data_IF_038796011566
#
_entry.id   IF_038796011566
#
_cell.length_a   1.000
_cell.length_b   1.000
_cell.length_c   1.000
_cell.angle_alpha   90.00
_cell.angle_beta   90.00
_cell.angle_gamma   90.00
#
_symmetry.space_group_name_H-M   'P 1'
#
loop_
_entity.id
_entity.type
_entity.pdbx_description
1 polymer ?
#
# COMPACT_ATOMS: atom_id res chain seq x y z
N UNK A 1 15.97 -6.25 13.18
CA UNK A 1 14.33 -6.06 11.70
C UNK A 1 13.90 -4.47 11.58
N UNK A 2 13.77 -4.87 10.25
CA UNK A 2 12.93 -3.33 10.46
C UNK A 2 11.01 -3.35 10.76
N UNK A 3 10.96 -2.39 11.16
CA UNK A 3 10.03 -2.02 11.58
C UNK A 3 8.55 -1.80 10.37
N UNK A 4 7.19 -3.03 10.45
CA UNK A 4 6.54 -2.51 9.38
C UNK A 4 5.24 -1.83 9.79
N UNK A 5 4.11 -1.96 8.94
CA UNK A 5 3.13 -1.19 9.37
C UNK A 5 2.26 -1.42 8.80
N UNK A 6 0.98 -0.96 9.56
CA UNK A 6 -0.24 -2.12 9.00
C UNK A 6 -1.60 -0.78 8.86
N UNK A 7 -1.94 -1.02 7.77
CA UNK A 7 -3.32 -0.54 7.59
C UNK A 7 -4.47 -1.17 7.26
N UNK A 8 -5.94 -1.11 7.86
CA UNK A 8 -7.05 -2.12 7.90
C UNK A 8 -7.55 -1.62 7.19
N UNK A 9 -8.18 -2.55 6.23
CA UNK A 9 -8.81 -2.00 4.83
C UNK A 9 -9.57 -3.25 4.65
N UNK A 10 -10.97 -2.63 4.82
CA UNK A 10 -12.16 -3.40 4.81
C UNK A 10 -12.89 -3.61 3.42
N UNK A 11 -13.36 -5.30 2.44
CA UNK A 11 -13.09 -4.56 1.25
C UNK A 11 -15.02 -5.20 1.13
N UNK A 12 -15.60 -4.85 0.44
CA UNK A 12 -16.82 -5.33 -0.02
C UNK A 12 -17.08 -6.73 -0.75
N UNK A 13 -17.38 -7.54 -0.69
CA UNK A 13 -17.58 -8.78 -1.82
C UNK A 13 -17.24 -8.46 -2.78
N UNK A 14 -17.66 -7.66 -3.69
CA UNK A 14 -17.59 -7.97 -5.02
C UNK A 14 -16.10 -7.59 -5.21
N UNK A 15 -15.82 -6.75 -4.42
CA UNK A 15 -14.37 -5.94 -4.79
C UNK A 15 -13.38 -7.18 -4.72
N UNK A 16 -13.82 -7.91 -3.33
CA UNK A 16 -12.95 -9.02 -2.90
C UNK A 16 -12.75 -9.62 -4.14
N UNK A 17 -13.45 -10.53 -4.49
CA UNK A 17 -13.52 -11.21 -5.71
C UNK A 17 -13.13 -11.17 -7.08
N UNK A 18 -13.48 -9.87 -7.32
CA UNK A 18 -12.54 -8.79 -8.41
C UNK A 18 -10.83 -9.16 -8.12
N UNK A 19 -10.70 -8.61 -6.82
CA UNK A 19 -9.05 -8.59 -6.57
C UNK A 19 -8.27 -10.22 -6.66
N UNK A 20 -8.88 -10.96 -6.04
CA UNK A 20 -8.74 -12.27 -6.17
C UNK A 20 -8.59 -12.59 -7.99
N UNK A 21 -9.15 -12.63 -8.59
CA UNK A 21 -9.04 -12.36 -9.81
C UNK A 21 -8.19 -12.26 -10.96
N UNK A 22 -7.89 -10.50 -10.07
CA UNK A 22 -6.77 -10.12 -11.23
C UNK A 22 -5.60 -10.45 -10.24
N UNK A 23 -5.35 -10.80 -9.04
CA UNK A 23 -4.44 -11.78 -8.45
C UNK A 23 -3.98 -12.88 -8.96
N UNK A 24 -4.89 -13.48 -9.21
CA UNK A 24 -4.66 -15.08 -10.17
C UNK A 24 -3.95 -15.20 -11.37
N UNK A 25 -4.56 -13.49 -12.18
CA UNK A 25 -3.95 -13.65 -13.87
C UNK A 25 -2.82 -12.99 -13.69
N UNK A 26 -2.35 -12.38 -12.59
CA UNK A 26 -1.02 -11.66 -12.74
C UNK A 26 0.02 -12.27 -11.84
N UNK A 27 -0.39 -13.47 -11.19
CA UNK A 27 0.46 -14.39 -10.46
C UNK A 27 0.97 -13.68 -9.26
N UNK A 28 -0.18 -12.83 -8.45
CA UNK A 28 0.62 -12.04 -7.30
C UNK A 28 -0.66 -12.53 -6.18
N UNK A 29 0.24 -12.31 -4.82
CA UNK A 29 -0.60 -12.91 -4.33
C UNK A 29 -1.47 -11.17 -4.00
N UNK A 30 -3.03 -11.24 -3.43
CA UNK A 30 -3.23 -10.52 -2.78
C UNK A 30 -2.38 -8.76 -2.02
N UNK A 31 -1.65 -9.56 -0.94
CA UNK A 31 -0.39 -8.54 -0.28
C UNK A 31 0.30 -7.82 -1.41
N UNK A 32 0.97 -8.58 -2.50
CA UNK A 32 1.46 -8.00 -3.09
C UNK A 32 1.44 -7.62 -3.68
N UNK A 33 -0.04 -7.38 -4.49
CA UNK A 33 -0.81 -6.67 -5.30
C UNK A 33 -1.50 -5.65 -4.49
N UNK A 34 -1.57 -5.43 -3.23
CA UNK A 34 -1.52 -4.08 -2.71
C UNK A 34 -0.43 -2.99 -2.97
N UNK A 35 0.58 -3.86 -2.81
CA UNK A 35 2.02 -3.16 -2.59
C UNK A 35 2.43 -2.68 -4.03
N UNK A 36 1.82 -3.41 -4.84
CA UNK A 36 2.37 -2.93 -6.08
C UNK A 36 1.60 -1.57 -6.88
N UNK A 37 0.29 -1.76 -6.57
CA UNK A 37 -0.87 -1.15 -6.85
C UNK A 37 -0.60 0.43 -6.31
N UNK A 38 -0.01 0.40 -4.38
CA UNK A 38 0.51 1.45 -4.19
C UNK A 38 1.74 1.99 -4.55
N UNK A 39 2.39 1.35 -4.75
CA UNK A 39 3.90 1.94 -5.62
C UNK A 39 3.64 2.34 -7.02
N UNK A 40 2.62 1.87 -7.87
CA UNK A 40 1.97 2.93 -9.18
C UNK A 40 1.62 3.85 -8.49
N UNK A 41 0.41 3.80 -7.53
CA UNK A 41 -0.79 5.24 -7.53
C UNK A 41 1.02 6.65 -6.75
N UNK A 42 1.72 5.87 -5.63
CA UNK A 42 2.49 6.87 -5.57
C UNK A 42 3.59 7.70 -6.53
N UNK A 43 4.01 6.69 -7.25
CA UNK A 43 4.92 7.02 -8.96
C UNK A 43 4.01 7.99 -9.00
N UNK A 44 2.87 7.89 -9.79
CA UNK A 44 1.79 8.75 -10.65
C UNK A 44 2.03 9.91 -9.81
N UNK A 45 1.61 10.16 -8.25
CA UNK A 45 1.22 11.30 -7.47
C UNK A 45 2.33 11.91 -7.90
N UNK A 46 3.87 11.63 -7.76
CA UNK A 46 5.18 11.77 -7.91
C UNK A 46 5.34 12.87 -9.40
N UNK A 47 4.85 11.90 -10.47
CA UNK A 47 5.11 11.96 -11.32
C UNK A 47 4.04 13.42 -12.04
N UNK A 48 3.02 13.53 -11.10
CA UNK A 48 1.98 14.62 -11.75
C UNK A 48 1.85 15.96 -10.60
N UNK A 49 2.30 15.54 -9.67
CA UNK A 49 2.71 16.71 -7.96
C UNK A 49 3.34 17.49 -7.92
N UNK A 50 4.91 16.53 -8.25
CA UNK A 50 5.84 16.68 -7.81
C UNK A 50 6.59 15.54 -6.52
N UNK A 51 8.03 14.69 -6.83
CA UNK A 51 8.53 14.52 -5.61
C UNK A 51 8.20 14.56 -4.29
N UNK A 52 7.40 13.97 -3.16
CA UNK A 52 7.52 13.67 -2.17
C UNK A 52 8.82 14.10 -1.69
N UNK A 53 9.36 15.34 -0.85
CA UNK A 53 10.30 15.73 -0.04
C UNK A 53 10.70 14.91 0.88
N UNK A 54 11.64 14.59 0.99
CA UNK A 54 12.35 13.99 2.72
C UNK A 54 12.10 14.75 3.79
N UNK A 55 12.03 16.03 3.90
CA UNK A 55 11.91 16.76 4.90
C UNK A 55 10.12 17.00 5.12
N UNK A 56 9.36 16.44 4.01
CA UNK A 56 7.90 16.31 4.55
C UNK A 56 7.32 14.70 4.85
N UNK A 57 8.31 13.96 4.99
CA UNK A 57 8.35 12.48 5.35
C UNK A 57 8.71 12.24 6.71
N UNK A 58 9.63 13.33 7.08
CA UNK A 58 9.96 13.21 8.54
C UNK A 58 8.72 13.83 9.52
N UNK A 59 7.87 14.73 9.11
CA UNK A 59 6.62 15.34 9.51
C UNK A 59 5.64 14.63 9.64
N UNK A 60 5.97 13.14 9.40
CA UNK A 60 4.30 12.54 9.13
C UNK A 60 4.18 11.42 10.11
N UNK A 61 3.64 11.32 11.07
CA UNK A 61 3.99 10.74 12.19
C UNK A 61 2.83 8.98 12.02
N UNK A 62 3.95 7.95 12.07
CA UNK A 62 3.24 6.56 11.51
C UNK A 62 2.99 5.80 12.71
N UNK A 63 3.27 5.89 13.72
CA UNK A 63 3.70 5.49 15.08
C UNK A 63 1.85 4.34 15.25
N UNK A 64 0.96 5.44 14.90
CA UNK A 64 -0.24 4.80 15.03
C UNK A 64 -0.69 4.01 13.92
N UNK A 65 0.32 3.32 13.18
CA UNK A 65 -0.08 2.55 12.33
C UNK A 65 0.94 1.06 12.39
N UNK A 66 1.74 0.88 13.52
CA UNK A 66 2.91 0.09 13.83
C UNK A 66 2.34 -1.07 13.88
N UNK A 67 2.82 -1.96 13.23
CA UNK A 67 2.39 -4.07 13.37
C UNK A 67 3.10 -4.09 14.40
N UNK A 68 1.98 -4.26 15.47
CA UNK A 68 2.23 -4.90 16.88
C UNK A 68 3.31 -6.37 16.59
N UNK A 69 3.19 -6.83 15.53
CA UNK A 69 3.96 -8.29 15.29
C UNK A 69 4.81 -8.14 14.15
N UNK A 70 5.80 -6.84 14.32
CA UNK A 70 7.55 -6.66 13.58
C UNK A 70 8.06 -6.53 14.86
#
# INVERSE_FOLDING_TARGET
MKQTYTVPVKLPEDLMRKLLIVCKSEGRTPNNQFLFMLRNNIAYFERTKGKIPDAKLKDIDISPYTDPNS
#
